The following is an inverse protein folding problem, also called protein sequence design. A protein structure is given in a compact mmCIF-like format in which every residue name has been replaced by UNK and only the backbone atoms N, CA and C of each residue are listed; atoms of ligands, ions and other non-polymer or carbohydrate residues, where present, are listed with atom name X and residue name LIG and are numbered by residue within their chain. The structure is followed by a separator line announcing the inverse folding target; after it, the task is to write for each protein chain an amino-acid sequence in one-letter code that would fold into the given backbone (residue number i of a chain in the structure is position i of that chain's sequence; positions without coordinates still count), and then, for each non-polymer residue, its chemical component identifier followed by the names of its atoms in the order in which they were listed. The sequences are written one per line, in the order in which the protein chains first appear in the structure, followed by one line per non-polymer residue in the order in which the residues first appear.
data_IF_855081721666
#
_entry.id   IF_855081721666
#
_cell.length_a   1.000
_cell.length_b   1.000
_cell.length_c   1.000
_cell.angle_alpha   90.00
_cell.angle_beta   90.00
_cell.angle_gamma   90.00
#
_symmetry.space_group_name_H-M   'P 1'
#
loop_
_entity.id
_entity.type
_entity.pdbx_description
1 polymer ?
#
# COMPACT_ATOMS: atom_id res chain seq x y z
N UNK A 1 41.17 -21.13 27.31
CA UNK A 1 40.45 -20.93 26.34
C UNK A 1 41.74 -21.01 24.90
N UNK A 2 41.26 -21.58 23.99
CA UNK A 2 42.29 -22.26 22.84
C UNK A 2 42.10 -21.39 21.41
N UNK A 3 43.21 -21.93 20.57
CA UNK A 3 42.75 -21.03 19.38
C UNK A 3 41.85 -21.35 18.33
N UNK A 4 41.50 -22.85 18.24
CA UNK A 4 40.68 -23.56 18.07
C UNK A 4 39.18 -23.46 18.65
N UNK A 5 38.86 -23.30 19.65
CA UNK A 5 37.83 -22.76 20.43
C UNK A 5 37.37 -21.06 19.92
N UNK A 6 38.12 -20.59 19.60
CA UNK A 6 37.74 -18.84 19.02
C UNK A 6 36.88 -19.52 17.76
N UNK A 7 38.08 -20.18 17.01
CA UNK A 7 37.80 -20.77 15.24
C UNK A 7 36.35 -21.09 15.23
N UNK A 8 35.62 -22.44 16.10
CA UNK A 8 34.27 -22.67 16.11
C UNK A 8 33.55 -21.70 16.35
N UNK A 9 33.67 -20.83 17.14
CA UNK A 9 32.74 -19.79 17.58
C UNK A 9 32.66 -18.96 16.42
N UNK A 10 33.82 -18.41 15.68
CA UNK A 10 32.92 -17.76 14.44
C UNK A 10 32.73 -18.31 13.17
N UNK A 11 32.83 -19.65 13.17
CA UNK A 11 32.55 -20.42 12.19
C UNK A 11 30.90 -20.70 12.37
N UNK A 12 30.42 -20.71 13.64
CA UNK A 12 29.40 -20.96 13.66
C UNK A 12 28.54 -19.67 13.83
N UNK A 13 29.06 -18.54 14.25
CA UNK A 13 28.48 -16.85 13.77
C UNK A 13 27.90 -17.06 12.55
N UNK A 14 29.47 -17.25 11.54
CA UNK A 14 29.53 -16.99 10.30
C UNK A 14 27.73 -17.90 9.54
N UNK A 15 28.19 -19.03 9.93
CA UNK A 15 26.31 -19.80 9.08
C UNK A 15 25.16 -19.22 9.85
N UNK A 16 25.34 -19.15 11.24
CA UNK A 16 24.11 -18.42 11.56
C UNK A 16 23.32 -17.00 11.02
N UNK A 17 24.86 -15.97 11.25
CA UNK A 17 24.33 -15.46 10.30
C UNK A 17 23.93 -14.95 9.09
N UNK A 18 24.45 -15.53 7.70
CA UNK A 18 24.03 -15.92 6.66
C UNK A 18 22.08 -16.36 6.63
N UNK A 19 21.97 -17.45 7.29
CA UNK A 19 20.27 -17.86 7.73
C UNK A 19 19.55 -16.43 7.87
N UNK A 20 20.13 -16.05 9.41
CA UNK A 20 19.06 -14.49 9.59
C UNK A 20 19.16 -13.85 8.85
N UNK A 21 19.80 -13.16 8.25
CA UNK A 21 19.46 -12.72 6.97
C UNK A 21 18.47 -13.17 5.72
N UNK A 22 18.22 -13.73 5.71
CA UNK A 22 17.52 -14.39 4.39
C UNK A 22 15.90 -14.24 5.19
N UNK A 23 15.80 -14.58 6.31
CA UNK A 23 14.72 -14.68 7.63
C UNK A 23 14.09 -13.47 7.43
N UNK A 24 15.32 -12.56 7.86
CA UNK A 24 14.96 -11.22 8.12
C UNK A 24 14.53 -10.72 6.79
N UNK A 25 15.11 -10.10 5.53
CA UNK A 25 14.22 -10.12 4.98
C UNK A 25 12.89 -10.74 4.03
N UNK A 26 12.61 -11.53 4.44
CA UNK A 26 11.61 -12.46 3.84
C UNK A 26 10.17 -12.09 5.57
N UNK A 27 10.64 -11.78 6.57
CA UNK A 27 9.88 -11.33 7.30
C UNK A 27 9.71 -9.61 6.94
N UNK A 28 10.32 -8.37 6.64
CA UNK A 28 9.76 -7.70 6.10
C UNK A 28 9.28 -7.07 5.51
N UNK A 29 10.00 -7.95 4.26
CA UNK A 29 8.53 -7.98 3.28
C UNK A 29 7.42 -8.23 3.38
N UNK A 30 6.81 -9.19 4.10
CA UNK A 30 5.25 -9.70 4.44
C UNK A 30 4.83 -8.50 5.57
N UNK A 31 5.60 -7.78 6.24
CA UNK A 31 5.21 -6.60 7.03
C UNK A 31 5.24 -5.36 6.42
N UNK A 32 5.40 -5.47 5.36
CA UNK A 32 5.46 -3.97 4.51
C UNK A 32 4.32 -4.57 3.36
N UNK A 33 3.99 -5.94 3.18
CA UNK A 33 2.77 -5.82 2.65
C UNK A 33 1.67 -5.72 3.60
N UNK A 34 1.66 -6.48 4.40
CA UNK A 34 0.72 -6.22 5.55
C UNK A 34 0.32 -4.66 6.38
N UNK A 35 1.49 -3.85 6.00
CA UNK A 35 1.04 -2.39 6.43
C UNK A 35 -0.13 -1.81 4.79
N UNK A 36 0.66 -2.45 3.15
CA UNK A 36 -0.21 -2.02 2.42
C UNK A 36 -1.90 -2.30 2.19
N UNK A 37 -1.95 -3.65 2.79
CA UNK A 37 -3.29 -4.38 2.93
C UNK A 37 -3.77 -2.98 4.05
N UNK A 38 -4.01 -2.78 5.35
CA UNK A 38 -4.32 -1.80 6.28
C UNK A 38 -4.13 -0.42 5.19
N UNK A 39 -3.15 0.11 4.81
CA UNK A 39 -3.30 1.22 3.93
C UNK A 39 -4.65 1.59 2.92
N UNK A 40 -4.34 0.26 1.74
CA UNK A 40 -5.72 0.77 1.11
C UNK A 40 -7.29 -0.10 1.88
N UNK A 41 -7.07 -0.54 2.99
CA UNK A 41 -8.67 -0.09 3.74
C UNK A 41 -9.30 0.89 4.19
N UNK A 42 -7.85 1.62 4.98
CA UNK A 42 -7.86 3.13 5.41
C UNK A 42 -8.43 4.02 3.84
N UNK A 43 -7.96 3.68 3.64
CA UNK A 43 -7.69 5.29 1.99
C UNK A 43 -9.55 4.33 1.64
N UNK A 44 -10.17 3.09 1.18
CA UNK A 44 -11.23 2.72 0.56
C UNK A 44 -12.41 3.22 1.59
N UNK A 45 -11.84 3.02 3.30
CA UNK A 45 -13.16 3.44 4.17
C UNK A 45 -13.76 4.83 4.12
N UNK A 46 -12.23 6.00 3.72
CA UNK A 46 -12.53 7.42 2.98
C UNK A 46 -13.37 7.59 1.88
N UNK A 47 -13.00 6.75 1.06
CA UNK A 47 -13.83 6.58 -0.27
C UNK A 47 -14.79 6.26 0.20
N UNK A 48 -15.39 5.49 0.62
CA UNK A 48 -16.83 4.84 1.20
C UNK A 48 -17.81 6.27 1.71
N UNK A 49 -17.13 6.67 2.93
CA UNK A 49 -17.66 8.06 3.10
C UNK A 49 -17.89 9.49 2.55
N UNK A 50 -16.97 9.34 1.25
CA UNK A 50 -16.83 10.49 0.20
C UNK A 50 -18.14 9.86 -0.64
N UNK A 51 -18.60 8.52 -0.95
CA UNK A 51 -19.51 8.11 -1.43
C UNK A 51 -21.19 8.79 -0.78
N UNK A 52 -21.33 8.03 0.42
CA UNK A 52 -22.11 8.40 1.55
C UNK A 52 -22.62 9.59 1.68
N UNK A 53 -21.51 10.74 1.52
CA UNK A 53 -22.27 12.09 1.81
C UNK A 53 -22.14 13.22 -0.43
N UNK A 54 -21.60 11.93 -0.91
CA UNK A 54 -21.66 12.86 -2.16
C UNK A 54 -21.87 11.99 -3.14
N UNK A 55 -22.55 10.63 -3.49
CA UNK A 55 -23.46 10.04 -4.30
C UNK A 55 -21.99 10.03 -5.35
N UNK A 56 -20.70 10.01 -5.28
CA UNK A 56 -20.21 9.68 -6.25
C UNK A 56 -18.02 9.59 -5.56
N UNK A 57 -17.38 9.08 -5.90
CA UNK A 57 -16.05 8.83 -5.84
C UNK A 57 -15.41 10.31 -6.60
N UNK A 58 -14.01 10.43 -5.98
CA UNK A 58 -13.41 12.07 -6.24
C UNK A 58 -12.88 11.51 -7.99
N UNK A 59 -13.38 12.41 -8.57
CA UNK A 59 -13.37 12.04 -10.38
C UNK A 59 -11.22 13.05 -10.46
N UNK A 60 -10.69 12.36 -11.23
CA UNK A 60 -9.48 12.05 -11.50
C UNK A 60 -9.32 12.43 -12.83
N UNK A 61 -8.83 13.67 -13.82
CA UNK A 61 -8.31 13.59 -14.88
C UNK A 61 -7.20 12.25 -15.29
N UNK A 62 -6.32 12.10 -14.69
CA UNK A 62 -5.29 11.20 -14.63
C UNK A 62 -5.00 10.52 -13.63
N UNK A 63 -4.15 9.14 -13.77
CA UNK A 63 -4.30 8.56 -12.16
C UNK A 63 -3.29 9.50 -11.12
N UNK A 64 -3.47 9.19 -10.22
CA UNK A 64 -2.89 10.11 -8.73
C UNK A 64 -1.91 9.36 -7.66
N UNK A 65 -0.90 9.88 -7.77
CA UNK A 65 -0.29 9.39 -6.63
C UNK A 65 -0.41 9.56 -4.81
N UNK A 66 -0.77 8.75 -4.41
CA UNK A 66 -1.79 9.20 -3.56
C UNK A 66 -0.34 9.26 -2.24
N UNK A 67 -0.73 10.12 -1.11
CA UNK A 67 -0.35 10.74 0.36
C UNK A 67 1.19 11.34 0.15
N UNK A 68 0.82 12.41 -1.60
CA UNK A 68 2.06 13.28 -1.96
C UNK A 68 1.29 14.45 -2.89
N UNK A 69 2.39 15.69 -2.45
CA UNK A 69 2.28 16.31 -2.96
C UNK A 69 0.55 17.22 -2.65
N UNK A 70 -0.35 17.00 -3.99
CA UNK A 70 -1.42 17.77 -4.14
C UNK A 70 -2.69 16.40 -3.75
N UNK A 71 -2.12 15.62 -3.02
CA UNK A 71 -2.90 14.12 -2.52
C UNK A 71 -2.93 13.49 -1.09
N UNK A 72 -2.49 14.34 -0.09
CA UNK A 72 -2.08 14.31 0.95
C UNK A 72 -3.61 14.34 2.22
N UNK A 73 -4.44 14.45 1.72
CA UNK A 73 -6.22 14.43 2.31
C UNK A 73 -7.05 13.63 1.23
N UNK A 74 -7.80 13.48 1.86
CA UNK A 74 -9.41 13.20 1.21
C UNK A 74 -10.12 14.05 1.72
N UNK A 75 -11.22 15.06 0.87
CA UNK A 75 -12.09 16.07 1.74
C UNK A 75 -13.14 15.40 0.35
N UNK A 76 -14.40 16.45 0.79
CA UNK A 76 -15.39 16.80 0.00
C UNK A 76 -15.46 17.18 -1.42
N UNK A 77 -14.16 17.91 -1.77
CA UNK A 77 -13.76 17.99 -2.54
C UNK A 77 -12.62 17.28 -3.59
N UNK A 78 -12.50 15.61 -2.92
CA UNK A 78 -11.63 15.25 -4.03
C UNK A 78 -10.32 14.84 -2.96
N UNK A 79 -9.31 14.28 -3.22
CA UNK A 79 -8.12 14.58 -2.79
C UNK A 79 -7.33 15.88 -2.87
N UNK A 80 -6.59 16.16 -2.13
CA UNK A 80 -6.30 17.41 -2.09
C UNK A 80 -4.91 17.69 -1.02
N UNK A 81 -4.11 19.30 -0.94
CA UNK A 81 -2.99 19.01 -0.05
C UNK A 81 -3.37 19.77 1.06
N UNK A 82 -4.49 19.97 1.05
CA UNK A 82 -4.74 20.76 2.28
C UNK A 82 -5.84 20.07 2.73
N UNK A 83 -6.87 20.17 3.79
CA UNK A 83 -8.32 20.31 4.23
C UNK A 83 -9.06 21.03 4.03
N UNK A 84 -9.81 21.17 2.73
CA UNK A 84 -10.61 22.34 2.70
C UNK A 84 -12.19 21.55 2.06
N UNK A 85 -12.99 21.86 2.82
CA UNK A 85 -14.39 21.56 3.30
C UNK A 85 -14.58 20.19 4.44
N UNK A 86 -15.17 19.08 4.40
CA UNK A 86 -15.96 18.01 4.70
C UNK A 86 -14.45 17.18 4.44
N UNK A 87 -13.29 16.92 5.38
CA UNK A 87 -12.45 15.85 5.54
C UNK A 87 -12.81 14.70 5.88
N UNK A 88 -12.50 13.86 4.89
CA UNK A 88 -13.33 12.33 5.24
C UNK A 88 -11.98 11.39 5.24
N UNK A 89 -10.37 11.64 4.97
CA UNK A 89 -9.29 10.90 5.62
C UNK A 89 -8.17 12.11 5.92
N UNK A 90 -7.90 12.38 6.98
CA UNK A 90 -6.96 13.53 7.25
C UNK A 90 -6.00 13.44 7.08
N UNK A 91 -5.19 11.99 6.93
CA UNK A 91 -3.90 11.86 5.98
C UNK A 91 -3.99 10.49 4.97
N UNK A 92 -3.42 10.47 3.87
CA UNK A 92 -3.46 9.75 3.04
C UNK A 92 -2.07 8.74 3.28
N UNK A 93 -2.46 7.69 3.64
CA UNK A 93 -0.96 6.51 3.53
C UNK A 93 -0.49 7.42 2.32
N UNK A 94 0.74 6.47 2.60
CA UNK A 94 1.64 6.47 1.33
C UNK A 94 2.51 4.66 1.25
N UNK A 95 2.93 4.92 0.21
CA UNK A 95 3.96 3.69 0.15
C UNK A 95 5.25 3.20 1.52
N UNK A 96 4.52 1.74 1.43
CA UNK A 96 5.53 1.52 2.46
C UNK A 96 7.14 1.95 2.27
N UNK A 97 7.90 2.05 1.47
CA UNK A 97 9.12 2.37 1.05
C UNK A 97 8.77 3.80 0.40
N UNK A 98 10.46 4.32 0.57
CA UNK A 98 10.64 5.39 0.06
C UNK A 98 10.05 5.56 -1.30
N UNK A 99 9.72 6.28 -2.07
CA UNK A 99 8.96 6.39 -3.46
C UNK A 99 8.24 5.33 -3.89
N UNK A 100 7.57 5.19 -3.13
CA UNK A 100 6.35 3.75 -3.56
C UNK A 100 4.99 4.68 -3.26
N UNK A 101 4.24 4.70 -4.06
CA UNK A 101 2.75 5.29 -4.19
C UNK A 101 1.72 4.37 -4.48
N UNK A 102 0.64 4.45 -3.28
CA UNK A 102 -1.03 4.07 -4.11
C UNK A 102 -1.03 4.61 -5.34
N UNK A 103 -1.73 4.19 -6.23
CA UNK A 103 -2.21 5.41 -7.27
C UNK A 103 -3.51 5.20 -7.27
N UNK A 104 -4.18 5.89 -7.35
CA UNK A 104 -5.93 5.63 -7.28
C UNK A 104 -6.21 6.35 -9.08
N UNK A 105 -7.25 6.24 -9.31
CA UNK A 105 -7.78 6.20 -10.90
C UNK A 105 -9.13 6.62 -10.71
N UNK A 106 -9.95 7.05 -10.96
CA UNK A 106 -11.67 6.77 -11.43
C UNK A 106 -11.79 6.24 -12.22
N UNK A 107 -13.17 4.97 -12.45
CA UNK A 107 -13.61 4.93 -13.10
C UNK A 107 -14.77 5.61 -13.72
N UNK A 108 -14.52 6.50 -14.70
CA UNK A 108 -15.90 7.32 -14.83
C UNK A 108 -17.23 6.21 -15.80
N UNK A 109 -16.88 5.28 -16.34
CA UNK A 109 -18.10 4.20 -16.87
C UNK A 109 -18.11 3.48 -16.01
N UNK A 110 -17.72 3.11 -14.79
CA UNK A 110 -18.52 2.28 -14.03
C UNK A 110 -19.05 2.88 -12.64
N UNK A 111 -18.75 4.17 -12.29
CA UNK A 111 -18.70 5.49 -11.31
C UNK A 111 -17.90 4.47 -10.22
N UNK A 112 -16.86 3.68 -10.30
CA UNK A 112 -16.21 2.98 -9.65
C UNK A 112 -14.44 3.64 -9.20
N UNK A 113 -13.25 3.31 -9.00
CA UNK A 113 -12.44 3.60 -8.83
C UNK A 113 -11.57 2.41 -8.59
N UNK A 114 -10.00 2.68 -9.10
CA UNK A 114 -9.10 1.77 -8.76
C UNK A 114 -7.95 2.43 -7.85
N UNK A 115 -7.74 1.34 -6.82
CA UNK A 115 -6.32 1.98 -6.13
C UNK A 115 -5.09 0.64 -6.53
N UNK A 116 -4.16 1.29 -7.25
CA UNK A 116 -3.06 0.38 -7.46
C UNK A 116 -2.48 0.31 -6.14
N UNK A 117 -1.89 -0.77 -5.71
CA UNK A 117 -0.68 -1.35 -4.88
C UNK A 117 0.11 -2.46 -5.51
N UNK A 118 1.33 -2.49 -5.02
CA UNK A 118 2.36 -3.51 -5.47
C UNK A 118 2.63 -4.83 -3.76
N UNK A 119 2.34 -5.68 -4.40
CA UNK A 119 2.96 -6.62 -3.22
C UNK A 119 4.60 -7.11 -3.54
N UNK A 120 5.21 -7.58 -2.42
CA UNK A 120 6.95 -8.03 -2.59
C UNK A 120 6.84 -9.46 -2.73
N UNK A 121 5.57 -10.34 -1.41
CA UNK A 121 5.57 -11.70 -1.33
C UNK A 121 3.95 -11.81 -1.62
N UNK A 122 4.17 -13.50 -1.62
CA UNK A 122 2.89 -14.13 -1.59
C UNK A 122 2.14 -13.43 -0.50
N UNK A 123 0.29 -13.20 -0.76
CA UNK A 123 -0.24 -12.85 -0.09
C UNK A 123 -1.04 -13.62 -0.68
N UNK A 124 -2.68 -12.90 -0.61
CA UNK A 124 -4.01 -13.75 -0.04
C UNK A 124 -4.64 -13.10 -1.26
N UNK A 125 -3.90 -12.61 -2.51
CA UNK A 125 -4.06 -12.03 -3.64
C UNK A 125 -3.52 -12.51 -4.44
N UNK A 126 -2.34 -13.11 -4.04
CA UNK A 126 -1.46 -14.30 -5.33
C UNK A 126 -0.18 -14.17 -4.92
N UNK A 127 0.11 -14.38 -6.17
CA UNK A 127 1.96 -13.90 -6.15
C UNK A 127 2.27 -12.50 -6.10
N UNK A 128 4.03 -12.22 -5.72
CA UNK A 128 4.34 -11.25 -5.44
C UNK A 128 3.84 -10.49 -6.61
N UNK A 129 3.40 -9.13 -6.83
CA UNK A 129 2.83 -8.19 -8.26
C UNK A 129 1.69 -6.92 -7.53
N UNK A 130 1.28 -6.14 -9.25
CA UNK A 130 0.20 -5.23 -8.45
C UNK A 130 -0.95 -5.86 -9.07
N UNK A 131 -2.01 -5.21 -7.98
CA UNK A 131 -2.97 -5.61 -8.01
C UNK A 131 -4.03 -3.96 -7.73
N UNK A 132 -5.25 -3.93 -7.95
CA UNK A 132 -5.84 -2.89 -7.74
C UNK A 132 -6.92 -3.55 -7.11
N UNK A 133 -7.06 -2.09 -6.23
CA UNK A 133 -8.40 -2.34 -5.17
C UNK A 133 -9.16 -1.25 -5.68
N UNK A 134 -10.45 -2.16 -5.42
CA UNK A 134 -11.98 -1.24 -5.99
C UNK A 134 -12.53 -0.99 -4.72
N UNK A 135 -14.17 -0.47 -5.25
CA UNK A 135 -14.97 -0.69 -3.50
C UNK A 135 -15.76 -1.71 -2.73
N UNK A 136 -15.52 -2.93 -3.61
CA UNK A 136 -15.54 -4.10 -3.16
C UNK A 136 -15.08 -5.94 -3.17
N UNK A 137 -14.14 -5.85 -4.07
CA UNK A 137 -13.00 -6.65 -4.67
C UNK A 137 -11.18 -5.86 -4.74
N UNK A 138 -10.40 -7.09 -4.75
CA UNK A 138 -9.39 -6.53 -5.30
C UNK A 138 -8.61 -7.75 -6.25
N UNK A 139 -8.14 -7.33 -7.47
CA UNK A 139 -7.68 -8.11 -8.72
C UNK A 139 -6.86 -7.37 -9.57
N UNK A 140 -5.98 -8.22 -10.84
CA UNK A 140 -5.19 -6.98 -11.22
C UNK A 140 -5.28 -6.44 -12.52
N UNK A 141 -6.51 -6.46 -12.34
CA UNK A 141 -7.33 -5.67 -13.96
C UNK A 141 -7.50 -3.81 -13.01
N UNK A 142 -6.94 -2.49 -14.03
CA UNK A 142 -7.47 -1.28 -13.54
C UNK A 142 -8.82 -0.91 -13.44
N UNK A 143 -9.48 -1.81 -14.48
CA UNK A 143 -10.57 -1.82 -14.86
C UNK A 143 -11.87 -2.81 -14.36
N UNK A 144 -12.60 -2.46 -13.58
CA UNK A 144 -13.69 -2.78 -12.77
C UNK A 144 -14.71 -4.09 -13.75
N UNK A 145 -14.46 -5.14 -13.85
CA UNK A 145 -15.22 -6.43 -14.41
C UNK A 145 -16.70 -6.37 -13.88
#
# INVERSE_FOLDING_TARGET
FTLIELLVVIAIIGLLSTISIVVLNGARMKSRDAKRVSDIQVIRAGLEQHWIERAAYPLSASPENLGTGSYQVLTSNGFQATPTGSVYLARVPVGARSGEYYTYECDTATIGYSIQFTTESITSYGPAGTYYAHSDSVDTSATQK
#
